data_IF_390603986924
#
_entry.id   IF_390603986924
#
_cell.length_a   1.000
_cell.length_b   1.000
_cell.length_c   1.000
_cell.angle_alpha   90.00
_cell.angle_beta   90.00
_cell.angle_gamma   90.00
#
_symmetry.space_group_name_H-M   'P 1'
#
loop_
_entity.id
_entity.type
_entity.pdbx_description
1 polymer ?
#
# COMPACT_ATOMS: atom_id res chain seq x y z
N UNK A 1 -1.52 7.90 -8.89
CA UNK A 1 -0.75 8.61 -10.42
C UNK A 1 0.65 8.06 -10.73
N UNK A 2 1.41 7.66 -10.03
CA UNK A 2 2.45 6.80 -10.14
C UNK A 2 3.13 5.74 -9.26
N UNK A 3 4.15 5.36 -9.82
CA UNK A 3 4.91 4.22 -9.50
C UNK A 3 4.26 2.63 -8.94
N UNK A 4 4.40 2.68 -7.45
CA UNK A 4 3.34 1.69 -6.44
C UNK A 4 2.20 1.58 -6.77
N UNK A 5 1.30 2.82 -6.85
CA UNK A 5 -0.12 3.36 -6.40
C UNK A 5 -0.38 2.68 -8.25
N UNK A 6 0.35 3.30 -8.91
CA UNK A 6 -0.21 3.22 -10.60
C UNK A 6 -0.44 1.85 -10.67
N UNK A 7 0.99 1.43 -10.82
CA UNK A 7 0.68 -0.43 -10.56
C UNK A 7 -0.01 -1.22 -9.89
N UNK A 8 -0.56 -0.68 -8.96
CA UNK A 8 -1.39 -1.57 -8.06
C UNK A 8 -2.76 -1.35 -8.82
N UNK A 9 -3.13 -0.36 -9.36
CA UNK A 9 -4.76 0.17 -9.59
C UNK A 9 -4.77 -0.46 -10.98
N UNK A 10 -3.34 -0.48 -11.69
CA UNK A 10 -3.44 -1.67 -13.23
C UNK A 10 -3.62 -3.23 -12.81
N UNK A 11 -3.01 -3.38 -11.88
CA UNK A 11 -2.78 -4.79 -11.08
C UNK A 11 -4.56 -5.48 -10.67
N UNK A 12 -5.10 -4.44 -10.14
CA UNK A 12 -6.60 -4.61 -9.64
C UNK A 12 -7.39 -4.72 -10.76
N UNK A 13 -7.59 -3.78 -11.89
CA UNK A 13 -8.05 -3.87 -13.08
C UNK A 13 -7.72 -5.21 -13.97
N UNK A 14 -6.66 -5.67 -13.80
CA UNK A 14 -6.20 -7.00 -14.66
C UNK A 14 -6.47 -7.94 -13.87
N UNK A 15 -6.82 -8.11 -12.57
CA UNK A 15 -7.32 -9.42 -11.69
C UNK A 15 -9.07 -9.49 -11.47
N UNK A 16 -9.88 -8.90 -12.26
CA UNK A 16 -11.10 -8.62 -12.79
C UNK A 16 -11.85 -8.03 -11.42
N UNK A 17 -11.56 -6.58 -10.90
CA UNK A 17 -12.56 -6.01 -9.79
C UNK A 17 -13.40 -5.48 -10.90
N UNK A 18 -14.41 -5.31 -10.34
CA UNK A 18 -15.74 -4.48 -10.66
C UNK A 18 -15.31 -2.77 -11.15
N UNK A 19 -14.91 -2.03 -10.11
CA UNK A 19 -14.75 -0.88 -9.74
C UNK A 19 -13.40 -0.21 -8.92
N UNK A 20 -13.08 1.10 -9.58
CA UNK A 20 -11.88 1.14 -9.01
C UNK A 20 -12.04 3.31 -8.46
N UNK A 21 -12.01 3.30 -7.33
CA UNK A 21 -11.49 5.11 -6.97
C UNK A 21 -10.25 5.40 -7.25
N UNK A 22 -9.58 5.87 -8.41
CA UNK A 22 -8.02 5.82 -8.17
C UNK A 22 -7.87 7.82 -7.69
N UNK A 23 -6.99 7.34 -6.62
CA UNK A 23 -6.82 8.85 -6.33
C UNK A 23 -5.39 10.03 -6.26
N UNK A 24 -5.26 10.91 -6.47
CA UNK A 24 -3.86 11.67 -6.29
C UNK A 24 -4.28 13.08 -6.04
N UNK A 25 -2.88 13.90 -5.62
CA UNK A 25 -3.09 14.88 -5.59
C UNK A 25 -2.54 15.67 -7.13
N UNK A 26 -1.98 14.60 -7.62
CA UNK A 26 -1.92 15.22 -9.52
C UNK A 26 -2.92 14.71 -9.47
N UNK A 27 -4.13 15.19 -9.90
CA UNK A 27 -5.13 14.74 -10.95
C UNK A 27 -4.60 14.14 -12.23
N UNK A 28 -4.10 15.42 -13.10
CA UNK A 28 -4.10 14.92 -14.69
C UNK A 28 -2.71 13.56 -14.50
N UNK A 29 -1.97 13.49 -13.41
CA UNK A 29 -1.28 12.19 -13.52
C UNK A 29 -2.03 11.17 -13.32
N UNK A 30 -3.79 10.74 -12.90
CA UNK A 30 -4.17 9.81 -13.22
C UNK A 30 -4.85 9.04 -14.42
N UNK A 31 -4.58 10.39 -15.67
CA UNK A 31 -5.23 9.94 -17.15
C UNK A 31 -4.38 8.72 -17.72
N UNK A 32 -3.29 9.14 -17.27
CA UNK A 32 -2.60 7.71 -17.72
C UNK A 32 -2.56 6.35 -17.14
N UNK A 33 -3.08 6.39 -15.88
CA UNK A 33 -3.46 5.19 -14.62
C UNK A 33 -4.65 4.60 -15.85
N UNK A 34 -5.49 5.50 -15.75
CA UNK A 34 -7.05 4.98 -16.58
C UNK A 34 -7.08 4.18 -17.59
N UNK A 35 -6.08 5.18 -18.82
CA UNK A 35 -5.97 4.53 -19.85
C UNK A 35 -5.86 2.92 -19.83
N UNK A 36 -4.48 2.80 -19.05
CA UNK A 36 -4.22 1.37 -19.21
C UNK A 36 -4.72 0.62 -18.62
N UNK A 37 -5.65 1.15 -16.98
CA UNK A 37 -6.62 0.27 -16.52
C UNK A 37 -7.53 -0.20 -17.63
N UNK A 38 -7.99 0.54 -18.63
CA UNK A 38 -9.05 0.12 -19.30
C UNK A 38 -8.33 -0.42 -20.87
N UNK A 39 -7.37 -0.83 -20.90
CA UNK A 39 -6.53 -2.14 -21.82
C UNK A 39 -6.48 -3.10 -21.13
N UNK A 40 -6.30 -3.44 -20.00
CA UNK A 40 -5.80 -4.50 -19.37
C UNK A 40 -7.10 -5.32 -18.44
N UNK A 41 -8.02 -4.64 -18.30
CA UNK A 41 -9.08 -4.80 -17.60
C UNK A 41 -10.05 -6.21 -18.05
N UNK A 42 -10.05 -7.33 -17.31
CA UNK A 42 -10.67 -8.66 -17.35
C UNK A 42 -12.24 -8.59 -17.02
N UNK A 43 -12.68 -7.59 -16.20
CA UNK A 43 -13.98 -7.79 -16.23
C UNK A 43 -14.85 -6.81 -16.97
N UNK A 44 -16.06 -7.06 -17.29
CA UNK A 44 -16.52 -6.85 -18.18
C UNK A 44 -17.41 -5.30 -18.34
N UNK A 45 -17.87 -5.43 -17.39
CA UNK A 45 -18.34 -4.09 -16.64
C UNK A 45 -17.31 -3.06 -15.71
N UNK A 46 -16.18 -3.06 -15.91
CA UNK A 46 -14.82 -2.29 -15.52
C UNK A 46 -15.55 -1.40 -15.48
N UNK A 47 -14.99 -0.40 -14.01
CA UNK A 47 -15.17 1.26 -13.99
C UNK A 47 -14.09 1.64 -13.26
N UNK A 48 -13.21 2.57 -13.90
CA UNK A 48 -12.69 3.43 -13.16
C UNK A 48 -12.47 5.04 -13.18
N UNK A 49 -12.52 5.65 -11.72
CA UNK A 49 -12.61 6.88 -11.47
C UNK A 49 -11.88 7.69 -10.86
N UNK A 50 -11.16 8.83 -11.30
CA UNK A 50 -10.18 9.41 -10.91
C UNK A 50 -11.04 10.50 -10.09
N UNK A 51 -10.73 10.53 -9.00
CA UNK A 51 -10.89 11.82 -7.76
C UNK A 51 -9.04 12.33 -7.19
N UNK A 52 -9.23 13.91 -7.49
CA UNK A 52 -8.20 14.83 -6.42
C UNK A 52 -8.24 14.29 -4.98
N UNK A 53 -7.29 14.19 -4.60
CA UNK A 53 -7.63 14.53 -3.10
C UNK A 53 -6.14 14.47 -2.67
N UNK A 54 -5.94 15.60 -1.70
CA UNK A 54 -5.34 15.33 -0.54
C UNK A 54 -5.32 14.91 0.95
N UNK A 55 -4.77 13.51 1.11
CA UNK A 55 -4.90 12.74 2.03
C UNK A 55 -4.41 13.09 3.71
N UNK A 56 -3.74 14.55 3.57
CA UNK A 56 -3.60 15.48 4.40
C UNK A 56 -4.32 16.24 4.98
N UNK A 57 -5.91 16.08 4.29
CA UNK A 57 -7.72 16.87 4.36
C UNK A 57 -8.49 15.97 4.74
N UNK A 58 -8.72 15.91 5.60
CA UNK A 58 -10.25 15.22 6.12
C UNK A 58 -11.25 15.45 5.67
N UNK A 59 -11.89 16.51 4.96
CA UNK A 59 -12.74 16.75 4.22
C UNK A 59 -12.88 15.61 2.82
N UNK A 60 -11.14 16.04 2.08
CA UNK A 60 -11.00 14.99 0.75
C UNK A 60 -11.15 13.70 1.02
N UNK A 61 -10.90 13.30 2.57
CA UNK A 61 -10.18 11.58 2.74
C UNK A 61 -12.17 11.24 3.13
N UNK A 62 -13.00 11.61 3.28
CA UNK A 62 -14.43 11.48 3.70
C UNK A 62 -15.36 11.84 2.67
N UNK A 63 -14.85 12.50 1.33
CA UNK A 63 -16.10 13.09 -0.13
C UNK A 63 -15.26 11.57 -0.66
N UNK A 64 -13.54 11.64 -0.52
CA UNK A 64 -13.47 10.20 -1.17
C UNK A 64 -13.35 8.73 -0.96
N UNK A 65 -14.06 8.55 0.60
CA UNK A 65 -15.10 7.31 0.41
C UNK A 65 -16.39 7.37 0.55
N UNK A 66 -16.63 8.24 0.62
CA UNK A 66 -18.54 9.31 0.23
C UNK A 66 -19.14 8.46 -1.55
N UNK A 67 -17.52 8.99 -1.96
CA UNK A 67 -18.08 8.70 -3.47
C UNK A 67 -17.51 7.25 -4.01
N UNK A 68 -16.76 6.65 -3.37
CA UNK A 68 -15.90 5.49 -3.61
C UNK A 68 -17.97 4.45 -3.43
N UNK A 69 -17.99 4.78 -2.57
CA UNK A 69 -19.57 3.47 -2.01
C UNK A 69 -20.93 4.04 -2.70
N UNK A 70 -20.86 6.03 -2.92
CA UNK A 70 -21.83 6.45 -3.73
C UNK A 70 -21.87 5.25 -5.31
N UNK A 71 -20.57 5.57 -5.73
CA UNK A 71 -20.50 4.81 -7.18
C UNK A 71 -20.23 3.77 -7.34
N UNK A 72 -19.59 3.26 -6.63
CA UNK A 72 -19.95 1.37 -6.28
C UNK A 72 -20.45 0.33 -5.32
N UNK A 73 -21.19 1.46 -4.78
CA UNK A 73 -22.50 0.50 -3.74
C UNK A 73 -21.80 0.22 -2.45
N UNK A 74 -20.80 -0.48 -2.10
CA UNK A 74 -19.70 -0.70 -1.59
C UNK A 74 -18.25 -0.37 -1.66
N UNK A 75 -17.63 -0.62 -0.21
CA UNK A 75 -16.22 -0.86 -0.64
C UNK A 75 -15.22 -1.82 0.24
N UNK A 76 -14.99 -2.72 -0.94
CA UNK A 76 -14.49 -4.16 -0.56
C UNK A 76 -13.23 -3.98 -0.02
N UNK A 77 -12.19 -3.18 -1.01
CA UNK A 77 -11.04 -3.31 -0.72
C UNK A 77 -10.24 -1.99 -0.74
N UNK A 78 -9.30 -1.41 0.02
CA UNK A 78 -8.52 -0.63 -0.05
C UNK A 78 -7.23 -0.49 0.02
N UNK A 79 -6.27 0.31 -0.86
CA UNK A 79 -4.33 0.25 -1.05
C UNK A 79 -4.06 1.57 -0.67
N UNK A 80 -3.47 2.00 1.37
CA UNK A 80 -3.01 3.00 0.98
C UNK A 80 -1.83 2.91 0.98
N UNK A 81 -1.28 3.68 -0.44
CA UNK A 81 -0.16 3.80 -1.35
C UNK A 81 0.51 5.20 -1.50
N UNK A 82 -0.36 6.29 -0.80
CA UNK A 82 -0.23 7.54 -0.88
C UNK A 82 1.08 8.05 0.19
N UNK A 83 2.62 8.28 -0.15
CA UNK A 83 3.42 8.75 0.49
C UNK A 83 4.89 9.60 -0.08
N UNK A 84 5.98 10.27 1.16
CA UNK A 84 6.82 10.81 0.63
C UNK A 84 8.43 10.35 1.47
N UNK A 85 8.99 10.83 0.67
CA UNK A 85 10.55 9.93 1.47
C UNK A 85 11.03 11.41 1.88
N UNK A 86 12.24 11.30 3.07
CA UNK A 86 13.20 12.29 2.85
C UNK A 86 13.73 13.30 1.63
N UNK A 87 13.92 14.30 1.67
CA UNK A 87 14.42 14.95 0.12
C UNK A 87 16.06 14.76 -0.35
N UNK A 88 16.42 14.53 1.49
CA UNK A 88 18.02 14.49 1.16
C UNK A 88 18.23 13.35 2.45
N UNK A 89 19.01 12.19 2.94
CA UNK A 89 19.87 12.16 4.34
C UNK A 89 20.25 12.95 4.50
N UNK A 90 20.04 13.34 5.84
CA UNK A 90 20.20 14.20 6.73
C UNK A 90 20.60 13.99 8.18
N UNK A 91 21.41 13.39 8.92
CA UNK A 91 21.73 13.23 10.69
C UNK A 91 20.81 13.82 11.35
N UNK A 92 20.31 13.46 12.04
CA UNK A 92 18.83 14.22 13.32
C UNK A 92 19.46 15.67 13.52
N UNK A 93 20.26 15.70 14.13
CA UNK A 93 21.21 17.15 14.59
C UNK A 93 21.27 18.11 13.90
N UNK A 94 21.46 17.64 12.23
CA UNK A 94 21.68 18.33 10.75
C UNK A 94 19.98 18.47 10.20
N UNK A 95 19.24 18.03 10.63
CA UNK A 95 18.00 18.37 9.66
C UNK A 95 17.15 19.55 9.76
N UNK A 96 16.59 20.06 8.76
CA UNK A 96 15.82 21.46 8.42
C UNK A 96 14.69 21.50 9.28
N UNK A 97 14.44 22.61 10.04
CA UNK A 97 12.96 22.49 10.18
C UNK A 97 12.45 22.61 9.58
N UNK A 98 11.35 21.72 10.21
CA UNK A 98 9.99 21.09 9.63
C UNK A 98 9.92 20.26 8.24
N UNK A 99 11.43 19.51 8.22
CA UNK A 99 11.82 18.55 7.56
C UNK A 99 10.91 17.52 7.22
N UNK A 100 10.33 16.99 8.78
CA UNK A 100 9.54 16.06 9.34
C UNK A 100 7.99 16.75 8.84
N UNK A 101 7.27 17.87 8.69
CA UNK A 101 6.17 17.91 8.40
C UNK A 101 5.28 16.93 7.23
N UNK A 102 5.74 17.49 6.25
CA UNK A 102 5.08 16.71 5.43
C UNK A 102 5.26 15.16 5.49
N UNK A 103 6.37 14.81 5.83
CA UNK A 103 6.34 13.10 5.93
C UNK A 103 5.52 12.58 7.20
N UNK A 104 4.81 13.41 8.31
CA UNK A 104 4.20 12.77 8.96
C UNK A 104 2.66 12.91 8.40
N UNK A 105 2.51 14.46 7.97
CA UNK A 105 1.32 14.73 7.41
C UNK A 105 1.25 13.71 6.73
N UNK A 106 1.42 13.43 5.42
CA UNK A 106 1.32 12.24 4.83
C UNK A 106 0.73 10.87 4.87
N UNK A 107 2.52 10.81 5.67
CA UNK A 107 2.57 8.94 6.02
C UNK A 107 2.35 8.63 7.22
N UNK A 108 1.82 9.42 7.98
CA UNK A 108 1.35 9.09 9.11
C UNK A 108 -0.50 9.73 9.30
N UNK A 109 -0.71 10.63 9.61
CA UNK A 109 -1.91 11.82 9.26
C UNK A 109 -2.76 11.01 7.50
N UNK A 110 -1.97 11.02 6.90
CA UNK A 110 -3.12 10.68 5.75
C UNK A 110 -3.41 8.88 5.96
N UNK A 111 -2.49 7.95 6.38
CA UNK A 111 -2.61 6.57 6.06
C UNK A 111 -4.20 6.77 7.70
N UNK A 112 -3.47 7.50 8.86
CA UNK A 112 -4.73 7.45 9.92
C UNK A 112 -5.83 7.91 9.15
N UNK A 113 -6.13 8.99 8.30
CA UNK A 113 -7.46 9.20 7.66
C UNK A 113 -7.94 8.50 7.20
N UNK A 114 -7.43 7.74 5.92
CA UNK A 114 -7.78 7.02 4.92
C UNK A 114 -8.17 6.05 5.82
N UNK A 115 -7.82 4.79 6.88
CA UNK A 115 -7.73 3.80 7.50
C UNK A 115 -9.11 4.31 8.34
N UNK A 116 -9.35 5.54 8.94
CA UNK A 116 -10.72 5.51 10.05
C UNK A 116 -11.77 5.65 9.06
N UNK A 117 -12.01 6.35 7.92
CA UNK A 117 -12.72 6.45 6.62
C UNK A 117 -13.34 4.86 5.89
N UNK A 118 -12.27 4.32 5.65
CA UNK A 118 -12.45 2.39 4.78
C UNK A 118 -13.29 1.65 6.02
N UNK A 119 -12.84 1.77 7.06
CA UNK A 119 -12.84 0.72 8.29
C UNK A 119 -14.60 1.02 8.63
N UNK A 120 -14.87 2.62 8.59
CA UNK A 120 -16.07 2.90 9.04
C UNK A 120 -17.19 2.29 7.61
N UNK A 121 -16.67 2.76 6.17
CA UNK A 121 -17.46 1.83 5.56
C UNK A 121 -17.87 0.69 5.35
N UNK A 122 -16.70 -0.17 5.44
CA UNK A 122 -16.26 -1.10 5.77
C UNK A 122 -17.73 -1.91 6.92
N UNK A 123 -17.76 -1.58 7.68
CA UNK A 123 -18.51 -1.46 9.13
C UNK A 123 -19.91 -2.08 8.71
N UNK A 124 -20.04 -1.17 7.67
CA UNK A 124 -21.37 -1.13 7.47
C UNK A 124 -22.16 -1.99 5.95
N UNK A 125 -21.15 -2.72 5.53
CA UNK A 125 -21.02 -3.98 4.43
C UNK A 125 -21.22 -5.03 4.87
N UNK A 126 -22.58 -5.46 4.19
CA UNK A 126 -22.56 -6.76 5.24
C UNK A 126 -21.93 -7.65 4.67
N UNK A 127 -21.35 -8.95 5.42
CA UNK A 127 -20.52 -9.95 5.31
C UNK A 127 -20.76 -10.70 4.30
N UNK A 128 -19.59 -10.65 3.22
CA UNK A 128 -20.08 -11.88 2.07
C UNK A 128 -19.02 -13.17 1.92
N UNK A 129 -19.49 -14.31 1.87
CA UNK A 129 -17.93 -15.68 1.49
C UNK A 129 -17.51 -14.77 1.31
N UNK A 130 -15.87 -14.44 1.35
CA UNK A 130 -15.22 -14.46 0.67
C UNK A 130 -14.40 -15.97 -0.14
N UNK A 131 -14.60 -17.03 1.01
CA UNK A 131 -14.25 -18.33 0.39
C UNK A 131 -15.48 -19.02 0.81
N UNK A 132 -16.01 -19.95 0.21
CA UNK A 132 -17.31 -20.69 0.04
C UNK A 132 -17.30 -21.12 1.13
N UNK A 133 -18.04 -21.34 1.94
CA UNK A 133 -18.21 -22.44 3.61
C UNK A 133 -16.59 -22.58 4.06
N UNK A 134 -16.09 -20.93 4.23
CA UNK A 134 -14.85 -20.97 5.10
C UNK A 134 -14.57 -19.60 5.80
N UNK A 135 -14.87 -18.64 4.73
CA UNK A 135 -14.43 -17.35 5.55
C UNK A 135 -15.22 -16.24 5.03
N UNK A 136 -15.94 -15.34 5.67
CA UNK A 136 -16.30 -14.06 5.59
C UNK A 136 -15.79 -12.75 5.72
N UNK A 137 -16.12 -11.75 4.54
CA UNK A 137 -15.36 -10.56 4.92
C UNK A 137 -16.46 -9.75 4.87
N UNK A 138 -15.68 -8.62 5.60
CA UNK A 138 -16.73 -6.72 5.13
C UNK A 138 -15.73 -6.31 3.82
N UNK A 139 -14.22 -5.95 4.26
CA UNK A 139 -13.36 -5.71 3.18
C UNK A 139 -11.79 -6.01 4.00
N UNK A 140 -11.10 -5.46 2.85
CA UNK A 140 -9.45 -5.25 3.03
C UNK A 140 -8.51 -4.09 2.95
N UNK A 141 -7.90 -4.02 4.28
CA UNK A 141 -7.59 -2.32 3.87
C UNK A 141 -6.24 -2.73 3.40
N UNK A 142 -5.17 -2.62 3.01
CA UNK A 142 -3.53 -3.02 2.93
C UNK A 142 -2.66 -1.12 3.04
N UNK A 143 -2.06 -1.40 3.64
CA UNK A 143 -1.15 -0.05 3.98
C UNK A 143 0.24 -0.28 3.52
N UNK A 144 0.55 0.74 3.10
CA UNK A 144 2.17 0.91 2.27
C UNK A 144 2.76 1.24 3.02
N UNK A 145 3.89 0.84 3.80
CA UNK A 145 4.87 0.58 4.54
C UNK A 145 6.37 0.80 3.94
N UNK A 146 7.72 0.37 4.45
CA UNK A 146 8.25 0.45 4.00
C UNK A 146 9.42 -0.70 4.79
N UNK A 147 10.29 -0.76 4.26
CA UNK A 147 11.50 -1.37 4.99
C UNK A 147 11.87 -0.72 6.40
N UNK A 148 12.09 0.77 6.04
CA UNK A 148 12.07 1.66 7.17
C UNK A 148 11.12 1.12 7.86
N UNK A 149 10.19 0.51 8.30
CA UNK A 149 9.06 0.03 9.17
C UNK A 149 9.57 -0.40 10.21
N UNK A 150 10.72 -1.60 9.39
CA UNK A 150 10.96 -2.43 10.71
C UNK A 150 12.43 -2.36 11.00
N UNK A 151 13.54 -1.81 9.76
CA UNK A 151 14.82 -1.67 9.98
C UNK A 151 14.99 -0.02 10.15
N UNK A 152 16.04 0.70 10.74
CA UNK A 152 16.07 2.05 10.45
C UNK A 152 17.51 2.59 9.67
N UNK A 153 17.01 3.19 8.62
CA UNK A 153 17.55 3.63 7.48
C UNK A 153 18.58 5.07 8.07
N UNK A 154 20.11 4.98 8.07
CA UNK A 154 20.70 6.34 8.09
C UNK A 154 20.45 7.43 7.39
N UNK A 155 20.09 8.76 8.26
CA UNK A 155 19.96 10.06 7.98
C UNK A 155 18.46 9.96 7.64
N UNK A 156 17.59 8.95 7.98
CA UNK A 156 15.67 9.16 7.44
C UNK A 156 15.02 9.10 8.86
N UNK A 157 15.29 9.82 9.75
CA UNK A 157 14.83 9.76 11.30
C UNK A 157 13.45 9.85 10.92
N UNK A 158 12.99 10.90 10.58
CA UNK A 158 11.29 10.95 10.24
C UNK A 158 10.67 10.13 9.42
N UNK A 159 11.20 9.56 8.36
CA UNK A 159 10.75 8.85 7.92
C UNK A 159 10.55 7.32 8.24
N UNK A 160 11.61 6.77 9.22
CA UNK A 160 11.73 5.54 9.81
C UNK A 160 10.76 5.47 10.64
N UNK A 161 10.43 6.64 11.74
CA UNK A 161 9.58 7.05 12.65
C UNK A 161 8.05 7.39 11.53
N UNK A 162 7.73 7.84 11.08
CA UNK A 162 6.53 7.44 10.20
C UNK A 162 6.15 6.20 9.70
N UNK A 163 7.33 5.56 8.96
CA UNK A 163 6.66 3.79 8.73
C UNK A 163 6.59 3.46 9.53
N UNK A 164 7.16 3.35 11.01
CA UNK A 164 7.22 2.35 12.01
C UNK A 164 5.79 2.70 12.44
N UNK A 165 5.25 4.20 12.37
CA UNK A 165 3.73 4.52 12.82
C UNK A 165 2.76 3.80 12.06
N UNK A 166 2.94 3.61 10.36
CA UNK A 166 2.30 3.19 9.64
C UNK A 166 1.86 2.01 10.26
N UNK A 167 2.94 0.35 10.61
CA UNK A 167 2.93 -0.49 11.22
C UNK A 167 1.90 -0.65 12.56
N UNK A 168 2.40 0.38 13.11
CA UNK A 168 1.20 0.62 14.87
C UNK A 168 0.50 0.83 14.72
N UNK A 169 -0.25 1.75 13.60
CA UNK A 169 -1.63 2.15 13.58
C UNK A 169 -2.31 0.88 13.06
N UNK A 170 -1.78 0.00 11.96
CA UNK A 170 -2.24 -1.48 11.66
C UNK A 170 -2.32 -1.95 12.57
N UNK A 171 -1.17 -2.49 12.74
CA UNK A 171 -1.57 -3.46 14.44
C UNK A 171 -2.97 -2.97 15.61
N UNK A 172 -2.63 -1.79 15.93
CA UNK A 172 -3.96 -1.19 16.66
C UNK A 172 -5.18 -1.15 16.18
N UNK A 173 -5.36 -0.67 14.82
CA UNK A 173 -6.31 -1.24 13.76
C UNK A 173 -7.12 -2.77 14.11
N UNK A 174 -6.00 -3.65 13.72
CA UNK A 174 -6.37 -5.25 13.83
C UNK A 174 -6.83 -5.94 14.93
N UNK A 175 -6.25 -5.08 16.19
CA UNK A 175 -6.86 -5.42 17.57
C UNK A 175 -8.18 -5.16 18.00
N UNK A 176 -8.18 -3.95 17.42
CA UNK A 176 -9.77 -2.92 17.92
C UNK A 176 -10.72 -3.38 16.66
N UNK A 177 -10.57 -4.09 15.89
CA UNK A 177 -11.37 -4.67 15.14
C UNK A 177 -11.17 -5.99 14.04
N UNK A 178 -10.93 -6.97 15.51
CA UNK A 178 -10.94 -8.33 15.86
C UNK A 178 -12.07 -8.73 15.68
N UNK A 179 -12.96 -8.81 14.68
CA UNK A 179 -14.39 -10.18 14.91
C UNK A 179 -15.03 -9.22 13.44
N UNK A 180 -14.82 -8.18 13.09
CA UNK A 180 -15.72 -7.19 12.62
C UNK A 180 -15.35 -7.70 11.06
N UNK A 181 -14.62 -8.84 10.66
CA UNK A 181 -14.63 -9.10 9.19
C UNK A 181 -14.04 -8.33 8.39
N UNK A 182 -12.99 -7.43 8.54
CA UNK A 182 -12.35 -6.17 8.28
C UNK A 182 -10.55 -6.94 8.27
N UNK A 183 -10.64 -7.25 7.10
CA UNK A 183 -8.33 -7.59 7.37
C UNK A 183 -7.80 -6.25 6.50
N UNK A 184 -7.10 -6.37 7.95
CA UNK A 184 -6.01 -5.34 7.91
C UNK A 184 -4.32 -5.40 7.35
N UNK A 185 -3.94 -5.18 6.54
CA UNK A 185 -2.24 -5.69 6.52
C UNK A 185 -1.46 -4.64 5.58
N UNK A 186 0.11 -4.80 5.77
CA UNK A 186 0.96 -3.70 5.30
C UNK A 186 1.95 -4.80 4.42
N UNK A 187 2.01 -4.03 3.20
CA UNK A 187 2.90 -4.44 2.85
C UNK A 187 4.26 -3.08 3.00
N UNK A 188 5.62 -3.73 3.01
CA UNK A 188 6.62 -3.23 2.79
C UNK A 188 7.97 -3.57 2.56
N UNK A 189 7.73 -2.32 0.91
CA UNK A 189 8.81 -2.29 0.37
C UNK A 189 10.25 -1.85 0.83
N UNK A 190 11.21 -2.94 0.22
CA UNK A 190 12.62 -2.55 0.11
C UNK A 190 12.90 -1.69 -0.92
N UNK A 191 13.87 -1.99 -1.65
CA UNK A 191 14.34 -0.98 -2.46
C UNK A 191 13.75 -1.13 -3.81
N UNK A 192 12.52 -0.03 -3.96
CA UNK A 192 11.64 -0.68 -5.57
C UNK A 192 11.62 0.62 -6.40
N UNK A 193 12.19 0.14 -7.61
CA UNK A 193 12.38 1.20 -8.65
C UNK A 193 11.18 1.95 -9.20
N UNK A 194 11.00 3.26 -8.62
CA UNK A 194 9.77 4.11 -9.03
C UNK A 194 10.39 5.24 -9.69
N UNK A 195 9.75 6.45 -9.63
CA UNK A 195 10.23 7.59 -9.77
C UNK A 195 11.08 8.25 -9.05
N UNK A 196 10.05 8.55 -8.12
CA UNK A 196 10.81 8.88 -6.95
C UNK A 196 12.20 8.26 -6.16
N UNK A 197 11.90 6.83 -6.59
CA UNK A 197 13.49 6.28 -6.21
C UNK A 197 14.56 6.91 -7.02
N UNK A 198 14.18 6.73 -8.50
CA UNK A 198 15.25 7.19 -9.57
C UNK A 198 16.28 8.50 -9.03
N UNK A 199 15.18 9.44 -8.65
CA UNK A 199 15.17 11.06 -8.51
C UNK A 199 16.30 10.86 -6.96
N UNK A 200 16.24 10.55 -6.11
CA UNK A 200 16.85 9.96 -4.78
C UNK A 200 18.36 9.35 -5.18
N UNK A 201 18.06 7.86 -6.14
CA UNK A 201 19.57 7.51 -6.27
C UNK A 201 20.69 8.53 -7.16
N UNK A 202 20.29 9.02 -8.25
CA UNK A 202 20.23 9.83 -9.09
C UNK A 202 21.66 10.86 -8.43
N UNK A 203 21.34 11.23 -7.07
CA UNK A 203 22.15 12.41 -6.19
C UNK A 203 23.04 11.26 -5.23
N UNK A 204 22.35 10.23 -5.16
CA UNK A 204 23.54 9.90 -3.70
C UNK A 204 24.50 8.69 -4.23
N UNK A 205 24.34 7.71 -5.45
CA UNK A 205 24.40 6.74 -5.90
C UNK A 205 24.69 6.53 -6.67
N UNK A 206 26.07 6.49 -7.78
CA UNK A 206 26.40 6.10 -9.10
C UNK A 206 25.35 4.88 -9.19
N UNK A 207 23.83 5.36 -10.33
CA UNK A 207 22.94 3.94 -10.68
C UNK A 207 23.73 3.71 -12.23
N UNK A 208 24.59 2.25 -12.03
CA UNK A 208 24.76 2.16 -13.71
C UNK A 208 24.45 0.87 -13.84
N UNK A 209 23.89 0.41 -14.97
CA UNK A 209 22.99 -0.84 -15.56
C UNK A 209 21.57 -1.11 -14.52
N UNK A 210 21.12 -0.67 -13.95
CA UNK A 210 20.11 -1.07 -12.67
C UNK A 210 20.31 -1.67 -11.43
N UNK A 211 21.42 -1.48 -10.92
CA UNK A 211 22.28 -1.75 -9.90
C UNK A 211 22.77 -0.52 -9.08
N UNK A 212 22.15 -0.62 -7.69
CA UNK A 212 23.11 0.42 -6.89
C UNK A 212 24.65 -0.17 -6.29
N UNK A 213 25.71 0.69 -6.94
CA UNK A 213 26.65 0.11 -6.71
C UNK A 213 27.32 0.33 -5.33
N UNK A 214 26.28 0.73 -4.16
CA UNK A 214 26.85 0.58 -3.00
C UNK A 214 25.73 0.00 -1.96
N UNK A 215 24.69 -0.20 -2.75
CA UNK A 215 23.64 -0.97 -2.40
C UNK A 215 23.16 -2.46 -2.61
N UNK A 216 24.07 -2.92 -3.62
CA UNK A 216 23.90 -4.53 -3.90
C UNK A 216 24.34 -5.25 -2.79
N UNK A 217 25.28 -4.93 -1.84
CA UNK A 217 25.49 -5.32 -0.34
C UNK A 217 24.37 -6.26 0.31
N UNK A 218 23.31 -5.53 0.80
CA UNK A 218 22.68 -5.96 1.07
C UNK A 218 21.39 -5.96 0.59
N UNK A 219 20.73 -6.09 -0.58
CA UNK A 219 19.82 -6.50 -1.88
C UNK A 219 19.52 -7.88 -1.82
N UNK A 220 18.24 -8.85 -1.31
CA UNK A 220 18.20 -9.97 -2.08
C UNK A 220 16.70 -10.43 -2.12
N UNK A 221 16.60 -10.39 -3.57
CA UNK A 221 17.84 -10.66 -4.73
C UNK A 221 18.45 -9.72 -5.24
N UNK A 222 19.32 -9.68 -5.59
CA UNK A 222 20.60 -8.81 -5.96
C UNK A 222 20.39 -7.62 -6.79
N UNK A 223 19.10 -6.97 -7.06
CA UNK A 223 18.71 -5.96 -7.97
C UNK A 223 17.22 -5.46 -6.71
N UNK A 224 16.25 -4.00 -7.03
CA UNK A 224 15.94 -3.30 -6.77
C UNK A 224 14.26 -3.90 -7.11
N UNK A 225 13.56 -4.05 -6.19
CA UNK A 225 12.13 -4.10 -6.94
C UNK A 225 11.09 -3.42 -7.95
N UNK A 226 10.35 -4.40 -8.33
CA UNK A 226 9.28 -3.82 -9.52
C UNK A 226 8.09 -3.36 -8.58
N UNK A 227 7.94 -2.16 -8.84
CA UNK A 227 6.44 -1.56 -8.71
C UNK A 227 5.22 -2.90 -9.00
N UNK A 228 5.49 -3.48 -9.52
CA UNK A 228 4.91 -4.53 -10.56
C UNK A 228 4.67 -5.85 -9.11
N UNK A 229 5.80 -6.12 -8.70
CA UNK A 229 6.13 -7.02 -7.23
C UNK A 229 5.25 -6.95 -6.39
N UNK A 230 5.25 -5.07 -6.07
CA UNK A 230 4.60 -4.51 -5.01
C UNK A 230 2.93 -4.51 -5.29
N UNK A 231 3.06 -4.83 -6.12
CA UNK A 231 1.09 -5.00 -6.85
C UNK A 231 0.85 -6.01 -6.25
N UNK A 232 1.44 -7.10 -7.01
CA UNK A 232 0.86 -8.25 -6.82
C UNK A 232 1.11 -8.94 -5.23
N UNK A 233 1.70 -8.15 -4.32
CA UNK A 233 1.51 -8.57 -2.90
C UNK A 233 0.05 -7.83 -1.93
N UNK A 234 0.40 -6.32 -2.49
CA UNK A 234 -0.90 -6.18 -2.35
C UNK A 234 -2.28 -6.65 -2.66
N UNK A 235 -2.68 -6.62 -4.17
CA UNK A 235 -3.44 -7.41 -4.61
C UNK A 235 -3.68 -9.08 -4.04
N UNK A 236 -3.09 -9.90 -3.68
CA UNK A 236 -2.47 -11.51 -3.07
C UNK A 236 -3.14 -10.72 -1.63
N UNK A 237 -3.19 -9.36 -0.55
CA UNK A 237 -3.22 -8.88 0.92
C UNK A 237 -4.94 -8.76 0.16
N UNK A 238 -5.11 -7.78 -0.70
CA UNK A 238 -6.45 -7.66 -0.35
C UNK A 238 -7.54 -8.83 -0.89
N UNK A 239 -7.31 -9.62 -1.93
CA UNK A 239 -7.66 -11.36 -2.63
C UNK A 239 -8.30 -12.22 -1.55
N UNK A 240 -9.21 -13.21 -1.93
CA UNK A 240 -9.62 -14.14 -0.78
C UNK A 240 -8.17 -15.07 -0.67
N UNK A 241 -6.99 -15.58 -1.56
CA UNK A 241 -6.04 -16.16 -1.27
C UNK A 241 -4.90 -15.76 0.20
N UNK A 242 -5.34 -13.99 0.96
CA UNK A 242 -4.85 -14.35 1.99
C UNK A 242 -6.15 -14.09 2.75
N UNK A 243 -7.67 -14.78 2.69
CA UNK A 243 -8.26 -15.02 3.77
C UNK A 243 -7.88 -14.91 5.03
N UNK A 244 -7.07 -15.82 6.10
CA UNK A 244 -6.70 -15.72 6.78
C UNK A 244 -5.96 -14.99 7.39
N UNK A 245 -5.25 -14.22 6.59
CA UNK A 245 -4.12 -13.35 6.65
C UNK A 245 -4.39 -11.80 7.24
N UNK A 246 -4.13 -11.55 8.37
CA UNK A 246 -4.17 -10.31 8.90
C UNK A 246 -3.05 -10.14 9.73
N UNK A 247 -2.24 -8.92 9.99
CA UNK A 247 -1.50 -8.56 10.35
C UNK A 247 -1.50 -9.22 11.78
N UNK A 248 -0.66 -9.97 12.88
CA UNK A 248 -0.36 -10.11 13.84
C UNK A 248 -0.10 -9.23 15.04
N UNK A 249 -1.12 -9.52 15.99
CA UNK A 249 -0.38 -9.24 17.33
C UNK A 249 1.07 -9.46 17.47
N UNK A 250 1.35 -10.22 17.43
CA UNK A 250 2.60 -11.11 18.20
C UNK A 250 4.13 -10.42 17.01
N UNK A 251 4.18 -10.29 16.06
CA UNK A 251 5.13 -9.89 14.76
C UNK A 251 5.02 -9.25 13.95
N UNK A 252 6.08 -8.43 14.20
CA UNK A 252 6.25 -7.32 12.63
C UNK A 252 6.31 -7.49 11.18
N UNK A 253 6.54 -9.26 11.04
CA UNK A 253 6.27 -9.31 9.84
C UNK A 253 5.32 -10.07 9.30
N UNK A 254 4.80 -10.86 8.14
CA UNK A 254 3.82 -11.94 8.43
C UNK A 254 5.41 -12.89 8.56
N UNK A 255 4.47 -14.14 9.61
CA UNK A 255 5.22 -15.00 9.79
C UNK A 255 4.23 -16.29 9.69
N UNK A 256 4.44 -16.99 8.37
CA UNK A 256 3.89 -17.85 8.00
C UNK A 256 3.86 -18.47 9.10
N UNK A 257 2.50 -19.50 9.81
CA UNK A 257 2.14 -20.42 10.54
C UNK A 257 1.34 -21.08 9.99
N UNK A 258 1.82 -21.88 8.82
CA UNK A 258 1.29 -22.75 8.32
C UNK A 258 1.93 -24.25 8.69
N UNK A 259 1.75 -24.85 9.84
CA UNK A 259 1.37 -25.94 9.78
C UNK A 259 1.04 -27.08 9.23
N UNK A 260 1.27 -27.40 8.41
CA UNK A 260 1.08 -28.73 7.37
C UNK A 260 2.40 -28.96 6.11
N UNK A 261 3.28 -29.64 6.41
CA UNK A 261 4.09 -29.85 6.09
C UNK A 261 3.38 -31.31 4.60
N UNK A 262 3.29 -30.47 3.73
CA UNK A 262 2.99 -31.43 2.11
C UNK A 262 3.73 -30.32 1.26
N UNK A 263 4.99 -30.81 0.79
CA UNK A 263 5.94 -29.94 -0.01
C UNK A 263 4.70 -30.14 -1.34
N UNK A 264 4.97 -29.08 -1.93
CA UNK A 264 4.04 -28.94 -3.49
C UNK A 264 5.52 -28.59 -4.09
N UNK A 265 6.05 -29.73 -4.50
CA UNK A 265 7.46 -28.87 -5.63
C UNK A 265 6.84 -29.32 -6.92
N UNK A 266 7.01 -28.03 -7.41
CA UNK A 266 6.78 -27.80 -9.05
C UNK A 266 8.00 -28.01 -10.07
N UNK A 267 7.88 -28.99 -10.79
CA UNK A 267 8.55 -29.05 -11.76
C UNK A 267 8.46 -28.64 -12.54
N UNK A 268 9.64 -27.70 -13.56
CA UNK A 268 9.49 -26.95 -15.29
C UNK A 268 9.10 -28.19 -15.96
#
# INVERSE_FOLDING_TARGET
>A
ASGIGQTVTIAYAKAGVEGILTCDINFDGLDATIEECKKVASHPNFRVLPLKVDVRIDRDVINMIETAVKEFGRLDYAANVAGVSCLAYSWLHRSRYGADYNIHAINIRGVFLCMREEIKAMLKNELRPLIPGLASTRGSIVNMGSLASVTPVPGMTAYTAAKHAVVGMTKAAVVSHSGDGIRINTVNPGYTLTPQARAFFTDFTPYENGTLLKADVFLCPKRMGSPEEMADATLFLSSPLSSYMTVSKYKQLISFLANATVGVFHIQ
#
